data_IF_334774231686
#
_entry.id   IF_334774231686
#
_cell.length_a   1.000
_cell.length_b   1.000
_cell.length_c   1.000
_cell.angle_alpha   90.00
_cell.angle_beta   90.00
_cell.angle_gamma   90.00
#
_symmetry.space_group_name_H-M   'P 1'
#
loop_
_entity.id
_entity.type
_entity.pdbx_description
1 polymer ?
#
# COMPACT_ATOMS: atom_id res chain seq x y z
N UNK A 1 -44.25 25.75 27.95
CA UNK A 1 -44.60 24.70 27.22
C UNK A 1 -44.61 23.96 26.26
N UNK A 2 -43.68 23.03 26.14
CA UNK A 2 -43.36 21.82 26.40
C UNK A 2 -44.47 20.95 25.26
N UNK A 3 -43.87 20.65 23.67
CA UNK A 3 -44.44 19.72 23.08
C UNK A 3 -43.00 19.06 21.56
N UNK A 4 -41.59 19.38 22.14
CA UNK A 4 -41.14 19.10 21.24
C UNK A 4 -39.82 18.22 21.21
N UNK A 5 -39.95 17.27 22.44
CA UNK A 5 -39.09 16.49 22.85
C UNK A 5 -39.31 14.76 22.42
N UNK A 6 -40.20 14.57 21.80
CA UNK A 6 -40.59 13.12 21.19
C UNK A 6 -40.42 12.52 19.48
N UNK A 7 -39.98 13.23 19.24
CA UNK A 7 -39.24 12.90 17.39
C UNK A 7 -38.15 12.29 17.20
N UNK A 8 -37.50 12.65 18.23
CA UNK A 8 -35.63 11.68 18.07
C UNK A 8 -35.79 10.55 18.51
N UNK A 9 -36.74 9.59 19.24
CA UNK A 9 -36.70 8.44 19.58
C UNK A 9 -37.14 7.63 18.56
N UNK A 10 -38.28 8.11 17.96
CA UNK A 10 -39.04 7.70 16.71
C UNK A 10 -38.18 7.22 15.34
N UNK A 11 -37.65 8.44 15.42
CA UNK A 11 -36.87 8.44 13.98
C UNK A 11 -35.17 7.72 14.47
N UNK A 12 -34.89 7.13 15.59
CA UNK A 12 -33.89 6.22 16.04
C UNK A 12 -34.76 4.56 15.55
N UNK A 13 -35.64 4.66 16.38
CA UNK A 13 -36.74 3.21 16.47
C UNK A 13 -36.83 2.94 14.46
N UNK A 14 -37.50 3.51 13.78
CA UNK A 14 -37.41 3.59 12.47
C UNK A 14 -36.14 2.75 11.83
N UNK A 15 -34.77 4.32 12.78
CA UNK A 15 -34.09 3.75 11.77
C UNK A 15 -33.14 1.84 11.95
N UNK A 16 -33.27 2.24 13.28
CA UNK A 16 -33.16 0.50 14.13
C UNK A 16 -33.69 -0.90 13.00
N UNK A 17 -35.36 -0.17 13.04
CA UNK A 17 -36.06 -1.36 11.96
C UNK A 17 -35.97 -1.31 10.74
N UNK A 18 -35.20 -0.13 10.18
CA UNK A 18 -34.58 -0.25 8.47
C UNK A 18 -34.15 -1.07 8.53
N UNK A 19 -32.67 -0.58 9.32
CA UNK A 19 -31.28 -1.69 9.65
C UNK A 19 -31.55 -3.01 10.03
N UNK A 20 -32.53 -3.16 11.02
CA UNK A 20 -32.80 -4.92 10.88
C UNK A 20 -33.47 -5.35 9.75
N UNK A 21 -34.02 -5.07 9.21
CA UNK A 21 -35.08 -5.60 7.64
C UNK A 21 -34.11 -5.21 6.76
N UNK A 22 -32.59 -5.09 6.95
CA UNK A 22 -31.38 -4.91 6.08
C UNK A 22 -30.33 -5.67 6.22
N UNK A 23 -30.38 -6.14 6.94
CA UNK A 23 -29.49 -7.54 7.68
C UNK A 23 -29.36 -8.46 6.55
N UNK A 24 -28.22 -8.79 6.10
CA UNK A 24 -28.35 -10.18 5.15
C UNK A 24 -28.72 -10.94 6.29
N UNK A 25 -29.79 -11.95 5.68
CA UNK A 25 -29.86 -13.22 6.44
C UNK A 25 -28.59 -14.27 6.48
N UNK A 26 -28.51 -15.17 7.48
CA UNK A 26 -27.94 -16.28 7.83
C UNK A 26 -27.14 -16.09 6.18
N UNK A 27 -26.12 -16.39 5.89
CA UNK A 27 -25.39 -16.54 4.61
C UNK A 27 -26.44 -17.53 3.91
N UNK A 28 -26.66 -17.19 2.48
CA UNK A 28 -27.44 -18.42 1.45
C UNK A 28 -26.74 -19.43 1.72
N UNK A 29 -27.08 -20.53 1.81
CA UNK A 29 -25.69 -21.50 1.95
C UNK A 29 -25.55 -21.57 0.45
N UNK A 30 -24.01 -21.43 0.73
CA UNK A 30 -23.83 -21.38 -0.74
C UNK A 30 -23.96 -21.91 -1.72
N UNK A 31 -24.65 -22.35 -2.86
CA UNK A 31 -25.06 -23.22 -3.78
C UNK A 31 -23.59 -23.50 -4.45
N UNK A 32 -23.56 -24.98 -4.33
CA UNK A 32 -22.21 -25.84 -4.65
C UNK A 32 -21.48 -25.42 -5.86
N UNK A 33 -20.32 -25.30 -6.33
CA UNK A 33 -19.81 -24.69 -7.29
C UNK A 33 -20.31 -25.39 -8.38
N UNK A 34 -20.50 -25.13 -9.93
CA UNK A 34 -21.07 -25.46 -10.88
C UNK A 34 -19.95 -26.89 -11.13
N UNK A 35 -20.65 -28.23 -11.63
CA UNK A 35 -19.82 -29.14 -12.21
C UNK A 35 -18.40 -28.40 -13.31
N UNK A 36 -18.87 -27.83 -13.90
CA UNK A 36 -17.96 -27.01 -14.62
C UNK A 36 -16.54 -26.61 -13.79
N UNK A 37 -17.11 -25.48 -13.03
CA UNK A 37 -16.53 -25.34 -11.92
C UNK A 37 -14.89 -26.13 -11.07
N UNK A 38 -16.00 -26.99 -10.28
CA UNK A 38 -15.29 -28.17 -9.88
C UNK A 38 -13.75 -28.71 -10.64
N UNK A 39 -14.87 -29.07 -11.69
CA UNK A 39 -13.27 -29.83 -12.98
C UNK A 39 -12.23 -28.84 -13.20
N UNK A 40 -12.69 -27.32 -13.35
CA UNK A 40 -11.54 -26.50 -13.74
C UNK A 40 -10.34 -26.56 -12.38
N UNK A 41 -10.97 -26.16 -11.18
CA UNK A 41 -10.25 -26.32 -10.03
C UNK A 41 -9.04 -27.81 -9.61
N UNK A 42 -10.15 -28.45 -10.06
CA UNK A 42 -9.32 -29.92 -9.72
C UNK A 42 -8.14 -30.18 -10.57
N UNK A 43 -8.22 -29.79 -12.26
CA UNK A 43 -7.25 -30.19 -12.86
C UNK A 43 -6.09 -28.61 -12.33
N UNK A 44 -6.65 -27.41 -11.72
CA UNK A 44 -5.02 -26.71 -11.54
C UNK A 44 -4.74 -26.96 -10.21
N UNK A 45 -5.09 -27.91 -9.73
CA UNK A 45 -4.85 -28.57 -8.14
C UNK A 45 -3.89 -29.44 -8.25
N UNK A 46 -4.28 -30.92 -8.93
CA UNK A 46 -3.70 -32.03 -10.01
C UNK A 46 -2.45 -31.02 -10.68
N UNK A 47 -2.34 -30.56 -11.36
CA UNK A 47 -0.95 -29.76 -11.97
C UNK A 47 -0.04 -29.01 -10.78
N UNK A 48 -0.74 -28.43 -9.97
CA UNK A 48 0.00 -27.52 -9.06
C UNK A 48 0.60 -28.68 -7.95
N UNK A 49 -0.05 -29.53 -7.22
CA UNK A 49 0.18 -30.56 -6.73
C UNK A 49 1.75 -31.27 -7.04
N UNK A 50 1.92 -31.19 -8.52
CA UNK A 50 2.92 -32.42 -8.82
C UNK A 50 4.03 -31.42 -8.72
N UNK A 51 4.24 -30.38 -8.37
CA UNK A 51 5.54 -29.78 -8.09
C UNK A 51 6.65 -29.61 -9.37
N UNK A 52 6.56 -29.13 -10.03
CA UNK A 52 7.22 -29.18 -11.72
C UNK A 52 7.56 -27.49 -12.24
N UNK A 53 7.28 -26.50 -11.19
CA UNK A 53 6.60 -25.10 -11.85
C UNK A 53 8.01 -24.38 -11.32
N UNK A 54 9.15 -24.87 -11.52
CA UNK A 54 10.59 -24.41 -11.09
C UNK A 54 10.99 -23.22 -12.82
N UNK A 55 10.32 -23.46 -13.42
CA UNK A 55 10.34 -22.92 -15.09
C UNK A 55 9.28 -22.15 -16.06
N UNK A 56 9.84 -21.39 -16.89
CA UNK A 56 8.64 -20.68 -17.67
C UNK A 56 7.37 -21.84 -17.13
N UNK A 57 6.27 -21.11 -17.21
CA UNK A 57 5.38 -21.32 -17.57
C UNK A 57 4.36 -21.68 -18.92
N UNK A 58 4.21 -22.76 -19.11
CA UNK A 58 3.66 -23.13 -20.48
C UNK A 58 2.35 -22.12 -20.64
N UNK A 59 1.98 -21.80 -21.85
CA UNK A 59 1.20 -21.27 -22.14
C UNK A 59 -0.25 -22.44 -21.85
N UNK A 60 0.40 -23.36 -22.50
CA UNK A 60 -0.86 -25.08 -22.66
C UNK A 60 -1.10 -25.36 -21.28
N UNK A 61 -0.17 -25.14 -20.05
CA UNK A 61 -0.53 -25.66 -19.07
C UNK A 61 -2.33 -25.22 -18.47
N UNK A 62 -2.71 -25.81 -17.21
CA UNK A 62 -3.82 -25.21 -16.35
C UNK A 62 -3.51 -23.86 -15.80
N UNK A 63 -1.65 -24.19 -15.61
CA UNK A 63 -1.99 -23.10 -14.66
C UNK A 63 -1.54 -21.75 -15.89
N UNK A 64 -1.03 -21.64 -16.86
CA UNK A 64 -0.72 -20.69 -17.95
C UNK A 64 -2.09 -20.27 -18.94
N UNK A 65 -3.30 -21.17 -18.89
CA UNK A 65 -4.48 -20.97 -19.45
C UNK A 65 -5.50 -19.74 -18.14
N UNK A 66 -5.09 -20.51 -16.93
CA UNK A 66 -5.55 -19.92 -15.78
C UNK A 66 -5.56 -18.50 -15.64
N UNK A 67 -3.85 -17.60 -15.87
CA UNK A 67 -3.33 -16.68 -15.97
C UNK A 67 -3.86 -15.95 -16.90
N UNK A 68 -3.86 -16.85 -18.18
CA UNK A 68 -4.59 -16.01 -20.03
C UNK A 68 -5.41 -15.80 -19.06
N UNK A 69 -6.40 -16.11 -18.50
CA UNK A 69 -8.20 -16.22 -18.47
C UNK A 69 -8.05 -14.89 -17.34
N UNK A 70 -7.02 -14.98 -16.06
CA UNK A 70 -7.41 -13.26 -15.46
C UNK A 70 -7.27 -12.29 -16.80
N UNK A 71 -6.00 -12.35 -17.46
CA UNK A 71 -5.63 -11.28 -18.06
C UNK A 71 -6.81 -10.83 -18.95
N UNK A 72 -8.11 -11.65 -19.49
CA UNK A 72 -9.18 -11.34 -20.24
C UNK A 72 -10.25 -11.04 -19.07
N UNK A 73 -10.05 -10.93 -18.09
CA UNK A 73 -11.16 -10.26 -16.85
C UNK A 73 -11.24 -9.01 -16.67
N UNK A 74 -12.04 -8.31 -16.10
CA UNK A 74 -12.60 -7.01 -15.88
C UNK A 74 -12.84 -6.95 -14.29
N UNK A 75 -12.80 -6.05 -13.63
CA UNK A 75 -12.58 -5.98 -12.18
C UNK A 75 -13.63 -7.27 -11.43
N UNK A 76 -15.22 -6.29 -11.66
CA UNK A 76 -16.04 -7.50 -10.99
C UNK A 76 -16.01 -8.87 -11.78
N UNK A 77 -15.49 -9.11 -12.29
CA UNK A 77 -14.80 -11.13 -12.84
C UNK A 77 -13.72 -11.45 -12.18
N UNK A 78 -12.98 -10.67 -11.79
CA UNK A 78 -11.79 -10.54 -10.74
C UNK A 78 -12.26 -10.76 -9.05
N UNK A 79 -12.93 -10.54 -9.27
CA UNK A 79 -13.64 -10.35 -7.51
C UNK A 79 -14.30 -11.37 -7.19
N UNK A 80 -15.09 -11.67 -9.01
CA UNK A 80 -15.93 -13.14 -8.60
C UNK A 80 -15.01 -14.45 -8.52
N UNK A 81 -14.00 -14.26 -9.16
CA UNK A 81 -13.09 -15.59 -9.60
C UNK A 81 -11.92 -15.26 -8.03
N UNK A 82 -12.11 -14.45 -7.43
CA UNK A 82 -11.06 -14.41 -5.93
C UNK A 82 -12.23 -15.22 -4.87
N UNK A 83 -13.61 -14.69 -4.74
CA UNK A 83 -14.44 -15.03 -4.23
C UNK A 83 -14.79 -16.48 -4.21
N UNK A 84 -14.89 -16.99 -5.75
CA UNK A 84 -14.85 -18.19 -5.70
C UNK A 84 -13.72 -19.20 -5.87
N UNK A 85 -12.43 -18.53 -5.27
CA UNK A 85 -11.16 -19.54 -5.45
C UNK A 85 -11.45 -19.86 -3.95
N UNK A 86 -11.77 -18.65 -2.83
CA UNK A 86 -12.16 -18.98 -1.75
C UNK A 86 -13.44 -19.72 -0.57
N UNK A 87 -14.15 -20.06 -1.70
CA UNK A 87 -15.13 -21.16 -1.36
C UNK A 87 -14.80 -22.09 -1.93
N UNK A 88 -13.82 -22.46 -2.66
CA UNK A 88 -13.54 -23.89 -3.13
C UNK A 88 -12.81 -24.08 -2.18
N UNK A 89 -13.03 -25.48 -1.75
CA UNK A 89 -12.18 -26.38 -0.65
C UNK A 89 -10.45 -26.90 -1.33
N UNK A 90 -9.79 -25.76 -1.36
CA UNK A 90 -9.01 -25.72 -2.32
C UNK A 90 -7.75 -26.59 -0.97
N UNK A 91 -6.73 -27.29 -1.42
CA UNK A 91 -5.26 -27.09 -0.55
C UNK A 91 -4.77 -26.15 -0.51
N UNK A 92 -4.13 -25.73 0.70
CA UNK A 92 -3.29 -24.53 1.07
C UNK A 92 -2.11 -24.07 0.34
N UNK A 93 -1.63 -24.87 0.18
CA UNK A 93 -0.71 -24.64 -1.12
C UNK A 93 -0.86 -24.14 -2.54
N UNK A 94 -2.28 -24.32 -2.78
CA UNK A 94 -3.05 -24.64 -3.90
C UNK A 94 -3.57 -22.48 -4.17
N UNK A 95 -4.20 -22.57 -2.93
CA UNK A 95 -4.31 -21.41 -2.87
C UNK A 95 -3.29 -20.22 -2.35
N UNK A 96 -2.51 -20.62 -2.17
CA UNK A 96 -1.44 -19.54 -1.81
C UNK A 96 -0.91 -19.51 -2.96
N UNK A 97 -0.88 -20.12 -3.90
CA UNK A 97 -0.16 -19.84 -5.37
C UNK A 97 -1.14 -19.08 -6.38
N UNK A 98 -2.75 -19.45 -6.07
CA UNK A 98 -3.34 -19.23 -6.78
C UNK A 98 -4.04 -17.32 -6.70
N UNK A 99 -3.77 -17.10 -5.68
CA UNK A 99 -4.70 -16.14 -5.00
C UNK A 99 -3.47 -14.51 -5.19
N UNK A 100 -2.54 -14.40 -5.24
CA UNK A 100 -1.49 -13.61 -5.60
C UNK A 100 -1.83 -13.09 -6.98
N UNK A 101 -2.00 -14.24 -7.77
CA UNK A 101 -2.39 -14.20 -9.98
C UNK A 101 -3.70 -13.29 -9.58
N UNK A 102 -4.45 -13.42 -8.81
CA UNK A 102 -5.86 -12.89 -9.27
C UNK A 102 -5.56 -11.25 -8.85
N UNK A 103 -5.05 -11.00 -7.46
CA UNK A 103 -4.82 -10.12 -6.74
C UNK A 103 -4.22 -9.28 -7.41
N UNK A 104 -2.72 -10.29 -8.07
CA UNK A 104 -2.07 -8.98 -8.92
C UNK A 104 -3.05 -8.47 -10.53
N UNK A 105 -3.58 -9.78 -11.34
CA UNK A 105 -4.48 -8.95 -11.92
C UNK A 105 -5.16 -7.59 -11.93
N UNK A 106 -5.87 -8.15 -10.58
CA UNK A 106 -6.68 -6.91 -10.16
C UNK A 106 -6.13 -5.23 -10.19
N UNK A 107 -4.93 -5.75 -9.04
CA UNK A 107 -4.43 -4.03 -9.10
C UNK A 107 -3.91 -3.88 -10.11
N UNK A 108 -3.52 -4.49 -11.26
CA UNK A 108 -2.56 -3.86 -12.53
C UNK A 108 -3.89 -2.98 -13.58
N UNK A 109 -4.92 -3.78 -13.09
CA UNK A 109 -6.61 -3.44 -14.15
C UNK A 109 -6.98 -2.00 -13.61
N UNK A 110 -7.19 -2.56 -12.36
CA UNK A 110 -8.26 -1.80 -11.82
C UNK A 110 -7.68 -1.62 -9.79
N UNK A 111 -6.53 -0.62 -9.83
CA UNK A 111 -5.77 -0.81 -8.28
C UNK A 111 -6.71 -0.09 -7.02
N UNK A 112 -7.58 0.71 -7.52
CA UNK A 112 -8.82 1.74 -6.18
C UNK A 112 -9.63 0.73 -5.78
N UNK A 113 -9.95 -0.95 -6.93
CA UNK A 113 -10.97 -0.76 -6.39
C UNK A 113 -10.42 -2.42 -5.70
N UNK A 114 -9.20 -2.82 -6.07
CA UNK A 114 -8.34 -3.90 -5.44
C UNK A 114 -7.98 -2.94 -3.72
N UNK A 115 -7.10 -2.04 -3.60
CA UNK A 115 -6.70 -1.56 -2.28
C UNK A 115 -8.35 -1.54 -1.41
N UNK A 116 -9.59 -1.21 -1.74
CA UNK A 116 -10.50 -1.14 -1.21
C UNK A 116 -11.24 -2.05 -0.71
N UNK A 117 -11.73 -3.63 -1.98
CA UNK A 117 -12.01 -4.53 -1.83
C UNK A 117 -11.00 -5.87 -0.43
N UNK A 118 -9.60 -5.14 -0.78
CA UNK A 118 -8.53 -5.96 0.48
C UNK A 118 -8.40 -5.30 1.23
N UNK A 119 -8.68 -4.52 1.45
CA UNK A 119 -8.14 -2.85 3.24
C UNK A 119 -7.86 -3.83 4.06
N UNK A 120 -8.99 -5.26 4.59
CA UNK A 120 -8.31 -5.80 5.28
C UNK A 120 -7.40 -6.40 5.79
N UNK A 121 -6.66 -6.64 4.64
CA UNK A 121 -5.36 -7.20 4.67
C UNK A 121 -4.09 -6.70 4.34
N UNK A 122 -4.35 -5.07 4.80
CA UNK A 122 -3.27 -4.39 4.24
C UNK A 122 -1.97 -4.89 5.53
N UNK A 123 -2.75 -5.29 6.60
CA UNK A 123 -2.11 -5.79 7.89
C UNK A 123 -1.68 -7.25 8.39
N UNK A 124 -1.69 -7.71 6.90
CA UNK A 124 -1.29 -9.36 6.75
C UNK A 124 0.33 -9.69 6.99
N UNK A 125 0.51 -10.96 6.76
CA UNK A 125 2.40 -11.16 7.15
C UNK A 125 3.26 -10.58 6.11
N UNK A 126 4.11 -10.18 5.92
CA UNK A 126 5.22 -9.92 5.06
C UNK A 126 5.35 -11.17 3.83
N UNK A 127 5.33 -10.74 2.92
CA UNK A 127 5.41 -11.90 1.36
C UNK A 127 3.74 -12.35 0.89
N UNK A 128 2.75 -11.85 1.62
CA UNK A 128 1.44 -12.40 1.25
C UNK A 128 0.84 -10.95 0.48
N UNK A 129 -0.77 -11.36 0.58
CA UNK A 129 -1.35 -10.15 -0.11
C UNK A 129 -1.19 -8.48 0.26
N UNK A 130 -0.79 -8.22 1.63
CA UNK A 130 -0.52 -6.84 2.10
C UNK A 130 0.55 -6.26 1.43
N UNK A 131 1.61 -7.44 0.89
CA UNK A 131 2.65 -6.85 0.77
C UNK A 131 2.76 -6.29 -0.82
N UNK A 132 1.30 -7.25 -1.85
CA UNK A 132 0.91 -6.49 -2.97
C UNK A 132 -0.08 -5.42 -2.91
N UNK A 133 -0.95 -5.49 -1.89
CA UNK A 133 -1.72 -4.08 -1.60
C UNK A 133 -0.85 -3.16 -1.18
N UNK A 134 0.22 -2.88 -0.43
CA UNK A 134 1.39 -1.73 -0.79
C UNK A 134 1.85 -1.51 -1.56
N UNK A 135 2.45 -2.31 -2.51
CA UNK A 135 2.64 -2.63 -4.01
C UNK A 135 2.28 -1.63 -5.27
N UNK A 136 0.60 -2.07 -5.13
CA UNK A 136 -0.59 -1.26 -5.78
C UNK A 136 -0.81 0.16 -5.18
N UNK A 137 -0.83 -0.14 -3.90
CA UNK A 137 -0.93 1.55 -3.37
C UNK A 137 0.49 2.48 -4.07
N UNK A 138 1.81 1.87 -3.59
CA UNK A 138 2.52 2.96 -4.21
C UNK A 138 2.15 3.35 -5.70
N UNK A 139 2.59 2.28 -6.51
CA UNK A 139 1.39 2.73 -7.82
C UNK A 139 0.41 3.42 -7.68
N UNK A 140 -0.59 3.85 -7.29
CA UNK A 140 -1.52 4.38 -6.88
C UNK A 140 -1.21 6.04 -6.80
N UNK A 141 -0.44 5.73 -5.54
CA UNK A 141 0.23 7.52 -4.94
C UNK A 141 0.87 7.68 -6.32
N UNK A 142 1.91 7.22 -6.42
CA UNK A 142 2.61 7.62 -7.47
C UNK A 142 1.82 8.13 -9.20
N UNK A 143 0.85 7.76 -9.12
CA UNK A 143 0.15 8.06 -10.50
C UNK A 143 -1.04 9.75 -10.10
N UNK A 144 -1.47 8.65 -8.92
CA UNK A 144 -2.68 9.32 -8.81
C UNK A 144 -2.87 10.02 -7.38
N UNK A 145 -2.11 11.04 -6.77
CA UNK A 145 -1.48 10.90 -5.00
C UNK A 145 -2.74 11.79 -4.20
N UNK A 146 -3.84 12.40 -4.92
CA UNK A 146 -4.93 12.87 -4.37
C UNK A 146 -5.57 11.78 -3.90
N UNK A 147 -5.81 10.48 -4.68
CA UNK A 147 -6.60 9.62 -4.97
C UNK A 147 -6.40 8.39 -3.59
N UNK A 148 -5.23 8.37 -3.58
CA UNK A 148 -4.18 7.21 -2.42
C UNK A 148 -4.30 8.55 -1.33
N UNK A 149 -4.30 9.40 -0.99
CA UNK A 149 -4.80 10.49 -0.04
C UNK A 149 -5.74 10.11 0.57
N UNK A 150 -6.59 10.54 0.00
CA UNK A 150 -8.27 9.88 0.12
C UNK A 150 -8.71 8.57 0.93
N UNK A 151 -8.35 7.42 0.07
CA UNK A 151 -7.74 6.14 0.31
C UNK A 151 -7.55 5.73 1.50
N UNK A 152 -6.62 6.62 1.57
CA UNK A 152 -5.44 6.48 3.45
C UNK A 152 -6.54 6.98 3.88
N UNK A 153 -6.57 8.30 3.97
CA UNK A 153 -7.66 8.77 5.01
C UNK A 153 -8.58 8.02 5.56
N UNK A 154 -9.84 7.44 4.42
CA UNK A 154 -10.85 6.45 4.93
C UNK A 154 -9.98 5.33 5.72
N UNK A 155 -9.20 4.71 5.29
CA UNK A 155 -8.63 3.49 6.19
C UNK A 155 -8.31 3.71 7.32
N UNK A 156 -7.64 4.99 7.55
CA UNK A 156 -7.14 5.50 8.97
C UNK A 156 -8.53 5.70 9.90
N UNK A 157 -9.15 6.38 9.31
CA UNK A 157 -10.67 6.58 9.70
C UNK A 157 -11.35 5.41 10.20
N UNK A 158 -11.60 4.11 9.25
CA UNK A 158 -11.97 2.86 9.48
C UNK A 158 -11.00 2.03 10.71
N UNK A 159 -9.78 2.46 10.62
CA UNK A 159 -9.13 1.48 11.60
C UNK A 159 -8.45 0.63 11.22
N UNK A 160 -8.26 0.14 10.02
CA UNK A 160 -7.52 -0.36 9.43
C UNK A 160 -6.44 -0.44 9.57
N UNK A 161 -5.79 -0.14 9.96
CA UNK A 161 -4.31 0.57 10.25
C UNK A 161 -3.79 0.63 11.77
N UNK A 162 -5.43 -0.50 12.33
CA UNK A 162 -4.96 -0.64 14.10
C UNK A 162 -5.22 0.37 14.77
N UNK A 163 -6.17 -0.01 15.81
CA UNK A 163 -7.00 0.77 17.10
C UNK A 163 -5.81 0.40 18.03
N UNK A 164 -4.98 -0.31 18.20
CA UNK A 164 -3.80 -1.05 19.45
C UNK A 164 -2.92 -1.35 18.75
N UNK A 165 -2.20 -2.08 19.81
CA UNK A 165 -0.77 -2.86 19.82
C UNK A 165 -0.77 -3.25 17.97
N UNK A 166 -0.10 -1.50 17.39
CA UNK A 166 0.14 -1.73 15.86
C UNK A 166 0.76 -2.58 15.38
N UNK A 167 0.17 -3.51 13.93
CA UNK A 167 1.06 -3.95 13.33
C UNK A 167 2.47 -3.49 12.69
N UNK A 168 3.27 -4.14 13.53
CA UNK A 168 4.85 -3.68 13.11
C UNK A 168 5.28 -4.29 12.03
N UNK A 169 5.87 -3.56 11.09
CA UNK A 169 6.71 -4.72 10.28
C UNK A 169 8.40 -5.08 10.98
N UNK A 170 8.88 -5.66 10.21
CA UNK A 170 10.14 -6.10 10.87
C UNK A 170 11.43 -4.87 11.41
N UNK A 171 11.83 -4.64 12.32
CA UNK A 171 11.84 -3.74 12.45
C UNK A 171 11.50 -2.47 13.54
N UNK A 172 10.09 -2.78 13.74
CA UNK A 172 9.78 -2.18 14.97
C UNK A 172 8.39 -0.57 14.39
N UNK A 173 8.87 -0.28 13.11
CA UNK A 173 8.04 0.58 12.12
C UNK A 173 6.27 0.43 12.14
N UNK A 174 5.15 1.29 12.91
CA UNK A 174 4.06 0.89 12.34
C UNK A 174 3.81 0.49 10.90
N UNK A 175 2.82 0.17 10.76
CA UNK A 175 2.47 0.38 9.18
C UNK A 175 2.16 1.12 8.28
N UNK A 176 1.27 1.79 9.20
CA UNK A 176 0.92 3.31 8.92
C UNK A 176 2.00 4.05 8.24
N UNK A 177 3.32 3.97 9.34
CA UNK A 177 4.31 5.32 8.64
C UNK A 177 4.52 4.74 7.50
N UNK A 178 4.89 3.41 7.06
CA UNK A 178 5.01 2.92 5.72
C UNK A 178 4.66 3.62 4.85
N UNK A 179 3.22 3.69 4.91
CA UNK A 179 2.31 3.88 4.05
C UNK A 179 1.83 5.47 4.20
N UNK A 180 2.05 6.13 4.93
CA UNK A 180 2.36 7.89 4.69
C UNK A 180 3.24 8.07 4.32
N UNK A 181 4.77 7.49 4.70
CA UNK A 181 6.11 7.96 3.88
C UNK A 181 6.15 7.41 2.48
N UNK A 182 5.55 6.74 1.58
CA UNK A 182 5.46 6.49 0.25
C UNK A 182 4.06 7.66 -0.27
N UNK A 183 3.05 7.83 0.12
CA UNK A 183 2.78 9.04 -0.29
C UNK A 183 3.18 10.13 0.13
N UNK A 184 3.54 10.69 1.41
CA UNK A 184 4.34 12.10 1.27
C UNK A 184 5.56 11.53 0.06
N UNK A 185 6.16 10.86 -0.35
CA UNK A 185 7.61 10.76 -1.26
C UNK A 185 7.08 11.24 -2.59
N UNK A 186 5.39 10.79 -2.86
CA UNK A 186 4.72 11.40 -4.30
C UNK A 186 4.04 12.39 -4.37
N UNK A 187 3.94 12.83 -2.68
CA UNK A 187 3.35 14.56 -2.54
C UNK A 187 4.36 15.57 -2.72
N UNK A 188 5.77 14.97 -2.22
CA UNK A 188 6.93 16.13 -1.99
C UNK A 188 6.77 16.71 -3.74
N UNK A 189 6.87 15.81 -4.89
CA UNK A 189 6.89 16.01 -6.40
C UNK A 189 5.64 16.40 -6.96
N UNK A 190 4.61 16.23 -5.86
CA UNK A 190 3.33 16.57 -7.28
C UNK A 190 2.61 17.71 -5.85
N UNK A 191 2.73 18.14 -4.29
CA UNK A 191 2.29 18.98 -4.30
C UNK A 191 2.81 19.17 -2.67
N UNK A 192 3.65 19.81 -2.42
CA UNK A 192 4.55 20.14 -1.63
C UNK A 192 3.87 20.43 -0.24
N UNK A 193 3.11 21.46 0.12
CA UNK A 193 1.87 22.42 0.16
C UNK A 193 1.14 20.83 1.06
N UNK A 194 0.65 20.01 0.59
CA UNK A 194 0.19 18.65 1.13
C UNK A 194 0.81 17.47 1.67
N UNK A 195 2.07 17.37 1.15
CA UNK A 195 3.51 16.73 1.75
C UNK A 195 3.28 17.22 3.23
N UNK A 196 3.44 18.49 3.41
CA UNK A 196 4.14 18.79 4.45
C UNK A 196 2.91 18.88 5.81
N UNK A 197 1.42 19.47 5.13
CA UNK A 197 0.37 19.16 5.86
C UNK A 197 -0.05 17.85 6.83
N UNK A 198 0.10 16.89 5.33
CA UNK A 198 0.24 15.64 5.98
C UNK A 198 1.28 15.13 7.14
N UNK A 199 2.51 15.50 6.94
CA UNK A 199 3.26 15.60 7.76
C UNK A 199 3.08 16.10 9.05
N UNK A 200 2.60 16.95 9.10
CA UNK A 200 2.08 17.67 10.40
C UNK A 200 0.98 16.94 11.26
N UNK A 201 -0.57 16.73 10.50
CA UNK A 201 -0.85 15.72 10.68
C UNK A 201 -0.74 14.92 11.40
N UNK A 202 0.37 13.96 11.52
CA UNK A 202 1.13 12.80 11.98
C UNK A 202 1.34 13.12 13.64
N UNK A 203 1.64 11.64 14.73
CA UNK A 203 1.76 12.22 15.53
C UNK A 203 3.83 12.56 15.86
N UNK A 204 4.09 13.32 16.63
CA UNK A 204 5.32 13.92 16.56
C UNK A 204 6.09 12.77 16.53
N UNK A 205 6.33 11.63 17.42
CA UNK A 205 6.99 10.87 17.19
C UNK A 205 7.23 9.51 15.58
N UNK A 206 6.21 10.02 14.78
CA UNK A 206 6.43 9.31 13.72
C UNK A 206 6.83 10.41 12.14
N UNK A 207 7.06 11.73 12.44
CA UNK A 207 7.00 12.68 11.55
C UNK A 207 8.48 12.34 11.28
N UNK A 208 9.66 12.52 11.73
CA UNK A 208 11.17 11.93 11.55
C UNK A 208 10.88 10.34 10.52
N UNK A 209 10.22 9.65 11.01
CA UNK A 209 10.35 7.98 10.33
C UNK A 209 9.58 7.94 9.06
N UNK A 210 8.43 8.74 8.58
CA UNK A 210 7.79 8.80 8.12
C UNK A 210 8.58 9.67 6.95
N UNK A 211 8.82 10.93 6.92
CA UNK A 211 9.79 11.01 6.22
C UNK A 211 10.95 10.66 5.95
N UNK A 212 11.55 9.84 6.40
CA UNK A 212 12.94 9.16 6.57
C UNK A 212 13.01 8.54 4.84
N UNK A 213 13.98 8.93 4.14
CA UNK A 213 14.10 8.34 2.44
C UNK A 213 12.61 8.36 2.01
N UNK A 214 12.58 9.51 2.16
CA UNK A 214 11.25 9.88 1.20
C UNK A 214 11.65 10.94 0.43
N UNK A 215 12.69 11.15 -0.46
CA UNK A 215 13.66 12.04 -1.05
C UNK A 215 13.03 11.56 -2.54
N UNK A 216 13.07 12.05 -3.49
CA UNK A 216 12.89 11.87 -4.60
C UNK A 216 13.52 12.55 -5.63
N UNK A 217 14.18 12.84 -6.95
CA UNK A 217 15.24 13.57 -7.51
C UNK A 217 14.60 15.03 -7.50
N UNK A 218 13.11 14.47 -8.36
CA UNK A 218 12.48 15.90 -8.61
C UNK A 218 12.07 16.60 -7.09
N UNK A 219 11.79 16.09 -5.69
CA UNK A 219 11.56 16.47 -4.79
C UNK A 219 12.57 16.61 -3.73
N UNK A 220 13.61 17.18 -4.45
CA UNK A 220 14.95 17.19 -3.13
C UNK A 220 14.90 18.49 -2.50
N UNK A 221 14.51 19.27 -3.00
CA UNK A 221 14.19 21.33 -2.51
C UNK A 221 13.45 21.18 -1.71
N UNK A 222 12.39 20.66 -1.77
CA UNK A 222 11.46 20.21 -0.77
C UNK A 222 11.73 19.60 -0.20
N UNK A 223 11.99 18.24 -0.35
CA UNK A 223 12.10 17.30 0.74
C UNK A 223 13.28 17.90 1.88
N UNK A 224 14.66 18.70 1.38
CA UNK A 224 15.36 19.51 2.10
C UNK A 224 14.61 20.36 3.20
N UNK A 225 14.12 21.16 2.44
CA UNK A 225 13.68 21.84 3.95
C UNK A 225 12.70 21.27 4.78
N UNK A 226 11.57 20.04 4.16
CA UNK A 226 11.01 19.80 5.33
C UNK A 226 11.86 18.94 6.67
N UNK A 227 13.23 18.21 5.95
CA UNK A 227 14.22 17.66 6.68
C UNK A 227 14.17 18.61 7.85
N UNK A 228 15.18 19.99 7.37
CA UNK A 228 15.62 20.84 8.12
C UNK A 228 13.59 21.35 9.18
N UNK A 229 12.86 21.13 8.83
CA UNK A 229 12.04 21.69 9.88
C UNK A 229 11.05 20.93 10.62
N UNK A 230 11.24 19.27 10.00
CA UNK A 230 10.53 18.05 10.89
C UNK A 230 11.81 17.57 11.85
N UNK A 231 13.11 17.16 11.59
CA UNK A 231 14.04 16.41 11.94
C UNK A 231 14.93 17.18 12.81
N UNK A 232 15.50 16.70 13.97
CA UNK A 232 16.57 17.18 14.73
C UNK A 232 18.03 16.98 13.84
N UNK A 233 18.72 18.04 14.25
CA UNK A 233 20.09 18.24 13.56
C UNK A 233 20.85 17.34 13.33
N UNK A 234 21.16 15.97 13.95
CA UNK A 234 21.87 15.10 13.72
C UNK A 234 21.13 14.07 12.76
N UNK A 235 19.90 14.11 12.61
CA UNK A 235 18.71 13.13 11.96
C UNK A 235 18.63 14.08 10.66
N UNK A 236 18.75 15.33 10.49
CA UNK A 236 19.25 16.01 9.10
C UNK A 236 20.27 15.48 8.40
N UNK A 237 21.43 16.14 9.33
CA UNK A 237 22.37 15.09 9.24
C UNK A 237 22.89 14.02 8.41
N UNK A 238 22.17 12.95 9.13
CA UNK A 238 22.18 11.64 8.45
C UNK A 238 21.32 11.79 7.56
N UNK A 239 20.26 12.19 6.72
CA UNK A 239 19.55 12.31 5.94
C UNK A 239 20.40 13.14 4.71
N UNK A 240 21.08 14.09 5.14
CA UNK A 240 21.82 14.69 3.65
C UNK A 240 22.88 13.95 3.33
N UNK A 241 23.93 13.53 4.03
CA UNK A 241 24.79 12.47 3.92
C UNK A 241 24.03 11.24 3.35
N UNK A 242 22.98 10.68 3.51
CA UNK A 242 22.38 9.42 2.58
C UNK A 242 21.76 10.11 0.93
N UNK A 243 21.63 10.59 0.95
CA UNK A 243 21.22 11.82 -0.24
C UNK A 243 22.82 12.12 -1.01
N UNK A 244 23.70 12.44 -0.46
CA UNK A 244 25.31 12.83 -1.02
C UNK A 244 25.64 11.64 -1.52
N UNK A 245 25.40 10.54 -0.66
CA UNK A 245 25.97 9.18 -0.75
C UNK A 245 25.62 8.48 -2.36
N UNK A 246 24.35 8.73 -2.12
CA UNK A 246 23.73 8.44 -4.07
C UNK A 246 23.57 9.56 -4.95
N UNK A 247 24.06 10.86 -4.67
CA UNK A 247 24.79 11.49 -5.49
C UNK A 247 25.94 11.25 -5.84
N UNK A 248 26.88 10.80 -4.53
CA UNK A 248 28.13 10.35 -5.37
C UNK A 248 28.11 9.08 -5.83
N UNK A 249 27.09 8.53 -5.84
CA UNK A 249 27.24 6.90 -6.92
C UNK A 249 27.11 7.31 -8.24
N UNK A 250 25.92 8.46 -8.82
CA UNK A 250 25.62 8.84 -9.69
C UNK A 250 26.58 9.66 -10.46
N UNK A 251 27.72 10.81 -9.55
CA UNK A 251 28.24 11.51 -10.10
C UNK A 251 29.59 11.67 -9.45
N UNK A 252 29.82 11.18 -8.86
CA UNK A 252 31.09 11.74 -7.91
C UNK A 252 30.86 12.61 -6.87
N UNK A 253 31.95 13.54 -6.94
CA UNK A 253 32.47 14.65 -6.27
C UNK A 253 31.28 15.70 -6.33
N UNK A 254 31.40 15.84 -8.27
CA UNK A 254 30.34 16.60 -8.69
C UNK A 254 29.09 16.46 -8.55
N UNK A 255 28.48 15.20 -8.12
CA UNK A 255 27.16 14.92 -7.72
C UNK A 255 26.97 15.33 -6.36
N UNK A 256 27.74 15.13 -5.58
CA UNK A 256 27.60 15.77 -3.81
C UNK A 256 27.57 17.17 -4.43
N UNK A 257 28.16 17.82 -5.24
CA UNK A 257 28.36 19.47 -5.78
C UNK A 257 27.42 20.31 -5.87
N UNK A 258 26.30 19.56 -6.68
CA UNK A 258 25.40 19.78 -7.14
C UNK A 258 24.08 19.22 -6.33
N UNK A 259 23.97 18.15 -6.12
CA UNK A 259 22.99 18.07 -4.96
C UNK A 259 22.81 19.41 -3.75
N UNK A 260 24.53 19.57 -3.10
CA UNK A 260 24.17 20.62 -1.70
C UNK A 260 24.12 21.97 -2.68
N UNK A 261 24.05 22.40 -3.95
CA UNK A 261 23.56 24.08 -4.49
C UNK A 261 22.03 23.69 -4.73
N UNK A 262 21.27 22.61 -4.84
CA UNK A 262 19.89 22.10 -4.92
C UNK A 262 19.47 22.61 -3.92
N UNK A 263 19.95 21.87 -2.98
CA UNK A 263 18.71 21.55 -1.33
C UNK A 263 19.81 23.10 -0.82
N UNK A 264 20.36 23.81 -1.29
CA UNK A 264 20.76 25.35 -0.53
C UNK A 264 21.27 24.61 0.67
N UNK A 265 22.54 23.89 0.70
CA UNK A 265 22.91 23.49 1.95
C UNK A 265 23.94 24.80 2.70
N UNK A 266 23.39 24.93 3.54
CA UNK A 266 24.66 25.25 4.75
C UNK A 266 25.96 25.39 4.62
N UNK A 267 26.80 26.35 5.08
CA UNK A 267 28.33 26.28 5.12
C UNK A 267 29.21 24.88 5.86
N UNK A 268 28.16 24.99 6.81
CA UNK A 268 28.53 23.91 7.85
C UNK A 268 28.00 22.62 7.11
N UNK A 269 26.78 22.62 6.70
CA UNK A 269 26.34 20.94 5.90
C UNK A 269 27.20 20.52 4.96
N UNK A 270 27.85 21.28 3.84
CA UNK A 270 28.62 21.14 3.05
C UNK A 270 29.85 20.76 3.33
N UNK A 271 30.27 21.41 4.42
CA UNK A 271 31.81 21.06 4.75
C UNK A 271 31.66 19.79 5.55
N UNK A 272 30.57 19.69 5.98
CA UNK A 272 30.66 17.94 7.01
C UNK A 272 30.21 17.25 5.93
N UNK A 273 29.34 17.61 5.18
CA UNK A 273 28.63 16.36 4.02
C UNK A 273 30.03 16.10 3.24
N UNK A 274 31.05 16.85 2.59
CA UNK A 274 32.03 16.90 1.67
C UNK A 274 33.29 15.85 2.50
N UNK A 275 33.05 16.39 3.78
CA UNK A 275 34.35 15.83 4.80
C UNK A 275 33.75 13.83 4.68
N UNK A 276 32.69 13.55 5.03
CA UNK A 276 32.16 12.62 5.50
C UNK A 276 31.32 11.47 4.80
N UNK A 277 31.41 11.89 3.23
CA UNK A 277 30.24 10.79 2.65
C UNK A 277 31.92 10.45 1.46
N UNK A 278 31.67 8.79 1.43
CA UNK A 278 32.84 8.35 0.66
C UNK A 278 32.32 8.84 -0.69
N UNK A 279 33.30 8.86 -1.72
CA UNK A 279 33.24 8.46 -3.42
C UNK A 279 33.89 7.37 -4.36
N UNK A 280 33.12 6.71 -4.98
CA UNK A 280 33.03 5.46 -5.13
C UNK A 280 34.09 5.82 -5.82
N UNK A 281 35.19 4.60 -6.36
CA UNK A 281 36.71 5.15 -6.99
C UNK A 281 35.93 5.00 -8.61
#
# INVERSE_FOLDING_TARGET
>A
MKNTLLILPLLVLAAVIVYQATRPGPPAEEAPPSAATEAKWKSLTTELEVDHLGGRVDESSAYGRYLNSLEAMDGPQLIAAWDELNSAQLPERVRERLEPSVLGALIRKETELALTRFATHVGDAPGGIGSQLFGGFRDLAERLPYKASQWMDQNIAAGTFGSGAQPKLAGGTPLRVTYERELIRSLLTNSPDQAAARLEALPESWRSTALQGADSPQGQVTYARMVRKFMTPDEQMQEFKRMAASAAYHGGRNGIGQLLDRISASKEERETITRHTPVPP
#
